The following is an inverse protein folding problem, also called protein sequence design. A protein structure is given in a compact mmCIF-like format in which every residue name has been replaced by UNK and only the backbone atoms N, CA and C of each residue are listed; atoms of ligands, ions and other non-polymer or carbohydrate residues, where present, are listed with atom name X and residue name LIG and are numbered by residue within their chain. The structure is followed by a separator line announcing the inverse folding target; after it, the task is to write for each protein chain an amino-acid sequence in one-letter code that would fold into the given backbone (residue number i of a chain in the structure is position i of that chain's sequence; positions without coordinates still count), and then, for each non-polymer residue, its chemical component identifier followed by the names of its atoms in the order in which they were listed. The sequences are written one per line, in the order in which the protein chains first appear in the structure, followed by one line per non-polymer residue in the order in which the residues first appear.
data_IF_345926529565
#
_entry.id   IF_345926529565
#
_cell.length_a   1.000
_cell.length_b   1.000
_cell.length_c   1.000
_cell.angle_alpha   90.00
_cell.angle_beta   90.00
_cell.angle_gamma   90.00
#
_symmetry.space_group_name_H-M   'P 1'
#
loop_
_entity.id
_entity.type
_entity.pdbx_description
1 polymer ?
#
# COMPACT_ATOMS: atom_id res chain seq x y z
N UNK A 1 23.17 -14.41 30.21
CA UNK A 1 24.03 -13.88 28.87
C UNK A 1 23.94 -14.52 27.78
N UNK A 2 22.89 -13.87 26.81
CA UNK A 2 22.22 -14.90 25.48
C UNK A 2 22.78 -13.77 24.43
N UNK A 3 24.50 -14.35 23.76
CA UNK A 3 24.41 -13.62 22.54
C UNK A 3 23.93 -13.72 21.57
N UNK A 4 23.14 -12.33 21.48
CA UNK A 4 22.12 -12.63 20.39
C UNK A 4 23.03 -12.24 19.13
N UNK A 5 23.56 -13.39 18.54
CA UNK A 5 24.38 -13.42 17.02
C UNK A 5 23.99 -12.40 16.78
N UNK A 6 25.40 -11.68 16.25
CA UNK A 6 25.11 -10.19 15.13
C UNK A 6 24.40 -10.52 13.70
N UNK A 7 24.35 -11.79 13.71
CA UNK A 7 23.56 -12.27 12.09
C UNK A 7 22.11 -12.29 12.40
N UNK A 8 21.49 -11.89 13.86
CA UNK A 8 20.04 -11.52 13.34
C UNK A 8 19.58 -10.06 13.14
N UNK A 9 20.90 -9.46 13.27
CA UNK A 9 20.87 -7.90 12.79
C UNK A 9 20.54 -7.47 11.34
N UNK A 10 21.32 -7.79 10.57
CA UNK A 10 21.63 -8.10 9.27
C UNK A 10 20.01 -8.07 8.40
N UNK A 11 19.67 -9.57 8.93
CA UNK A 11 18.63 -10.02 8.43
C UNK A 11 17.14 -9.12 8.97
N UNK A 12 17.24 -8.73 9.93
CA UNK A 12 16.37 -7.38 10.14
C UNK A 12 16.12 -6.26 9.30
N UNK A 13 17.44 -5.47 8.94
CA UNK A 13 17.72 -4.68 7.96
C UNK A 13 17.48 -4.87 6.84
N UNK A 14 17.80 -5.87 6.13
CA UNK A 14 17.33 -6.60 4.85
C UNK A 14 15.71 -6.87 4.76
N UNK A 15 15.05 -7.60 5.71
CA UNK A 15 13.44 -7.67 5.78
C UNK A 15 12.91 -5.97 6.03
N UNK A 16 13.69 -5.01 6.34
CA UNK A 16 12.93 -3.52 6.51
C UNK A 16 13.06 -2.74 5.20
N UNK A 17 14.59 -3.30 4.66
CA UNK A 17 14.79 -2.61 3.49
C UNK A 17 13.59 -3.28 1.58
N UNK A 18 13.26 -4.67 2.61
CA UNK A 18 12.25 -4.97 1.48
C UNK A 18 11.03 -5.05 1.41
N UNK A 19 10.87 -4.25 2.48
CA UNK A 19 9.43 -3.99 2.98
C UNK A 19 9.37 -2.73 2.60
N UNK A 20 10.33 -1.75 2.76
CA UNK A 20 10.34 -0.16 2.73
C UNK A 20 10.42 0.42 0.92
N UNK A 21 11.34 -0.52 0.55
CA UNK A 21 11.38 -0.38 -0.89
C UNK A 21 10.26 -0.85 -2.12
N UNK A 22 9.34 -1.65 -1.51
CA UNK A 22 8.77 -2.22 -2.43
C UNK A 22 7.51 -1.35 -3.11
N UNK A 23 6.97 -0.30 -2.36
CA UNK A 23 6.66 0.68 -3.26
C UNK A 23 6.77 1.74 -3.96
N UNK A 24 8.38 1.67 -3.89
CA UNK A 24 9.22 2.50 -4.68
C UNK A 24 9.33 1.67 -5.85
N UNK A 25 10.03 0.57 -5.97
CA UNK A 25 10.34 -0.64 -6.68
C UNK A 25 9.31 -1.11 -7.47
N UNK A 26 8.08 -1.01 -7.08
CA UNK A 26 6.65 -1.25 -7.21
C UNK A 26 6.41 -1.44 -9.51
N UNK A 27 6.48 -0.19 -9.45
CA UNK A 27 6.32 -0.16 -10.75
C UNK A 27 6.95 -0.39 -11.82
N UNK A 28 8.75 -1.05 -11.50
CA UNK A 28 9.43 -1.34 -12.09
C UNK A 28 9.15 -3.14 -12.05
N UNK A 29 8.88 -3.49 -13.76
CA UNK A 29 9.03 -4.87 -13.84
C UNK A 29 9.72 -5.17 -14.80
N UNK A 30 10.32 -6.83 -13.88
CA UNK A 30 11.43 -7.48 -14.68
C UNK A 30 10.29 -8.53 -15.30
N UNK A 31 10.10 -9.89 -14.87
CA UNK A 31 9.42 -10.64 -15.36
C UNK A 31 8.04 -10.56 -15.59
N UNK A 32 7.38 -10.60 -16.73
CA UNK A 32 6.00 -10.73 -16.41
C UNK A 32 5.51 -9.52 -15.85
N UNK A 33 4.17 -9.84 -14.49
CA UNK A 33 4.38 -9.17 -13.70
C UNK A 33 5.04 -8.54 -12.11
N UNK A 34 5.79 -9.67 -12.71
CA UNK A 34 6.72 -9.91 -11.35
C UNK A 34 7.76 -8.25 -11.56
N UNK A 35 7.13 -7.28 -10.50
CA UNK A 35 8.36 -6.45 -9.89
C UNK A 35 10.00 -6.35 -9.31
N UNK A 36 11.10 -5.46 -9.41
CA UNK A 36 11.93 -5.70 -8.77
C UNK A 36 11.87 -5.66 -7.55
N UNK A 37 10.31 -4.79 -6.83
CA UNK A 37 10.22 -4.86 -5.42
C UNK A 37 9.75 -6.44 -4.83
N UNK A 38 8.66 -6.82 -5.54
CA UNK A 38 8.76 -8.11 -5.03
C UNK A 38 9.85 -9.44 -5.40
N UNK A 39 10.71 -8.98 -6.52
CA UNK A 39 12.22 -10.29 -6.34
C UNK A 39 12.63 -9.54 -5.44
N UNK A 40 13.07 -8.93 -4.63
CA UNK A 40 13.68 -8.43 -3.61
C UNK A 40 12.90 -8.54 -2.60
N UNK A 41 11.32 -9.00 -2.29
CA UNK A 41 11.02 -9.46 -1.35
C UNK A 41 11.26 -10.88 -0.79
N UNK A 42 11.31 -11.40 -2.24
CA UNK A 42 11.00 -13.02 -2.35
C UNK A 42 12.38 -13.69 -1.89
N UNK A 43 13.53 -12.56 -2.26
CA UNK A 43 14.67 -13.52 -1.94
C UNK A 43 15.45 -13.19 -0.17
N UNK A 44 15.04 -12.12 0.45
CA UNK A 44 14.96 -11.82 1.76
C UNK A 44 13.70 -12.57 2.41
N UNK A 45 12.42 -12.94 2.07
CA UNK A 45 11.81 -14.19 2.16
C UNK A 45 12.59 -15.34 2.63
N UNK A 46 13.26 -15.90 1.23
CA UNK A 46 13.56 -17.75 1.10
C UNK A 46 14.93 -17.39 2.23
N UNK A 47 15.83 -16.38 2.33
CA UNK A 47 16.75 -16.25 3.42
C UNK A 47 16.13 -16.55 4.93
N UNK A 48 15.18 -15.34 5.16
CA UNK A 48 14.25 -15.52 6.14
C UNK A 48 14.00 -17.07 6.54
N UNK A 49 13.19 -17.82 5.30
CA UNK A 49 12.88 -19.40 5.75
C UNK A 49 14.51 -20.07 6.07
N UNK A 50 15.55 -19.59 5.42
CA UNK A 50 16.09 -20.69 5.49
C UNK A 50 17.25 -20.07 7.15
N UNK A 51 16.99 -19.02 7.33
CA UNK A 51 17.72 -18.52 8.62
C UNK A 51 16.51 -19.13 9.68
N UNK A 52 15.37 -19.12 9.89
CA UNK A 52 14.36 -19.81 10.49
C UNK A 52 14.06 -20.87 10.90
N UNK A 53 14.30 -21.78 9.47
CA UNK A 53 13.64 -22.92 9.42
C UNK A 53 12.44 -23.54 10.08
N UNK A 54 11.60 -22.30 9.83
CA UNK A 54 10.07 -22.62 10.16
C UNK A 54 8.95 -21.69 9.04
N UNK A 55 8.06 -22.28 8.85
CA UNK A 55 7.45 -21.06 7.59
C UNK A 55 6.43 -20.64 8.87
N UNK A 56 5.67 -19.03 8.40
CA UNK A 56 5.07 -18.22 9.34
C UNK A 56 4.05 -18.36 8.15
N UNK A 57 2.86 -18.28 8.84
CA UNK A 57 1.75 -18.21 8.16
C UNK A 57 0.78 -17.20 8.97
N UNK A 58 0.33 -16.81 8.19
CA UNK A 58 -0.83 -14.96 9.01
C UNK A 58 -2.69 -15.76 8.52
N UNK A 59 -2.96 -16.54 9.40
CA UNK A 59 -3.87 -16.64 9.15
C UNK A 59 -5.20 -16.10 8.24
N UNK A 60 -5.35 -15.20 9.06
CA UNK A 60 -6.61 -13.95 8.08
C UNK A 60 -6.18 -13.59 6.84
N UNK A 61 -4.77 -13.28 6.45
CA UNK A 61 -4.38 -13.04 4.97
C UNK A 61 -4.61 -14.09 3.87
N UNK A 62 -3.78 -15.29 4.69
CA UNK A 62 -3.75 -16.61 3.96
C UNK A 62 -5.50 -17.07 3.57
N UNK A 63 -5.96 -17.02 4.81
CA UNK A 63 -7.87 -17.07 4.13
C UNK A 63 -8.36 -15.83 2.80
N UNK A 64 -8.39 -14.98 3.14
CA UNK A 64 -8.70 -14.02 1.70
C UNK A 64 -8.12 -14.44 0.64
N UNK A 65 -6.63 -14.63 0.67
CA UNK A 65 -5.77 -14.78 -0.58
C UNK A 65 -6.29 -16.70 -1.32
N UNK A 66 -6.84 -17.23 -0.51
CA UNK A 66 -7.15 -18.81 -1.03
C UNK A 66 -9.04 -18.40 -1.61
N UNK A 67 -9.68 -17.91 -0.66
CA UNK A 67 -10.90 -17.49 -0.92
C UNK A 67 -10.94 -16.71 -2.88
N UNK A 68 -10.14 -15.54 -2.47
CA UNK A 68 -9.76 -14.40 -3.58
C UNK A 68 -9.36 -15.22 -4.72
N UNK A 69 -8.37 -16.61 -4.90
CA UNK A 69 -7.98 -17.26 -5.75
C UNK A 69 -8.76 -18.32 -6.39
N UNK A 70 -9.38 -19.21 -5.49
CA UNK A 70 -10.24 -19.89 -5.36
C UNK A 70 -11.75 -19.37 -6.28
N UNK A 71 -12.21 -18.12 -6.11
CA UNK A 71 -13.42 -16.95 -6.59
C UNK A 71 -12.76 -16.71 -7.85
N UNK A 72 -11.57 -16.84 -8.27
CA UNK A 72 -10.79 -16.55 -9.25
C UNK A 72 -11.20 -17.77 -10.56
N UNK A 73 -10.70 -18.49 -9.91
CA UNK A 73 -10.39 -20.11 -10.53
C UNK A 73 -12.39 -20.51 -10.90
N UNK A 74 -12.92 -20.17 -9.73
CA UNK A 74 -14.27 -20.63 -10.11
C UNK A 74 -15.06 -20.34 -11.22
N UNK A 75 -14.43 -18.67 -11.62
CA UNK A 75 -15.07 -17.35 -12.62
C UNK A 75 -14.45 -18.10 -13.92
N UNK A 76 -13.38 -18.33 -13.80
CA UNK A 76 -12.52 -19.07 -15.36
C UNK A 76 -13.72 -20.08 -16.05
N UNK A 77 -14.58 -20.99 -15.75
CA UNK A 77 -15.18 -21.96 -15.53
C UNK A 77 -16.56 -21.09 -16.09
N UNK A 78 -16.66 -20.48 -15.52
CA UNK A 78 -18.07 -19.58 -15.78
C UNK A 78 -18.11 -18.55 -16.60
N UNK A 79 -17.73 -18.11 -17.43
CA UNK A 79 -16.96 -17.58 -18.58
C UNK A 79 -16.74 -17.81 -19.76
N UNK A 80 -17.85 -17.10 -20.44
CA UNK A 80 -17.87 -17.90 -21.98
C UNK A 80 -16.83 -17.92 -22.83
N UNK A 81 -16.59 -16.18 -22.35
CA UNK A 81 -14.92 -16.05 -23.24
C UNK A 81 -14.04 -15.30 -22.24
N UNK A 82 -12.72 -15.33 -22.41
CA UNK A 82 -11.76 -15.01 -21.48
C UNK A 82 -10.12 -14.63 -22.33
N UNK A 83 -10.16 -13.95 -23.02
CA UNK A 83 -9.38 -13.34 -23.97
C UNK A 83 -8.05 -13.19 -22.59
N UNK A 84 -8.50 -12.78 -20.95
CA UNK A 84 -7.19 -12.54 -20.09
C UNK A 84 -6.85 -13.50 -19.03
N UNK A 85 -6.92 -14.88 -19.24
CA UNK A 85 -6.58 -16.02 -18.62
C UNK A 85 -5.24 -15.86 -18.36
N UNK A 86 -4.28 -15.96 -18.72
CA UNK A 86 -2.96 -15.65 -18.92
C UNK A 86 -2.47 -14.24 -17.60
N UNK A 87 -3.43 -13.58 -17.57
CA UNK A 87 -3.27 -12.54 -17.03
C UNK A 87 -3.90 -12.83 -15.52
N UNK A 88 -4.72 -12.97 -15.77
CA UNK A 88 -5.49 -13.94 -14.40
C UNK A 88 -4.65 -14.68 -13.97
N UNK A 89 -4.09 -15.60 -14.34
CA UNK A 89 -3.06 -16.53 -14.33
C UNK A 89 -1.52 -15.79 -13.22
N UNK A 90 -1.29 -15.07 -13.98
CA UNK A 90 -0.08 -14.03 -13.05
C UNK A 90 -0.36 -13.59 -12.38
N UNK A 91 -1.46 -12.77 -12.30
CA UNK A 91 -2.04 -11.91 -11.28
C UNK A 91 -2.42 -13.03 -9.74
N UNK A 92 -2.83 -13.93 -10.23
CA UNK A 92 -2.93 -15.31 -8.76
C UNK A 92 -1.84 -15.18 -8.24
N UNK A 93 -0.52 -15.82 -9.71
CA UNK A 93 0.33 -16.10 -8.68
C UNK A 93 1.34 -15.10 -8.51
N UNK A 94 1.43 -14.37 -8.14
CA UNK A 94 1.77 -12.86 -7.91
C UNK A 94 1.00 -12.24 -6.80
N UNK A 95 -0.48 -12.56 -6.29
CA UNK A 95 -0.67 -12.35 -5.10
C UNK A 95 -0.37 -13.71 -4.43
N UNK A 96 -0.17 -14.75 -4.55
CA UNK A 96 0.24 -15.90 -4.25
C UNK A 96 1.72 -15.96 -3.40
N UNK A 97 2.62 -15.30 -4.38
CA UNK A 97 3.97 -15.31 -4.04
C UNK A 97 4.09 -14.43 -3.24
N UNK A 98 3.59 -12.80 -3.09
CA UNK A 98 3.91 -12.17 -2.30
C UNK A 98 2.95 -11.59 -1.49
N UNK A 99 2.38 -12.47 -0.97
CA UNK A 99 1.57 -12.60 0.46
C UNK A 99 2.48 -13.61 1.18
N UNK A 100 2.77 -14.94 0.51
CA UNK A 100 3.73 -15.90 0.94
C UNK A 100 4.57 -15.19 1.37
N UNK A 101 5.27 -14.28 0.48
CA UNK A 101 6.29 -14.00 1.12
C UNK A 101 6.41 -12.64 2.02
N UNK A 102 5.72 -12.11 2.09
CA UNK A 102 5.67 -10.91 3.22
C UNK A 102 4.90 -11.65 4.71
N UNK A 103 4.10 -13.38 4.93
CA UNK A 103 4.10 -13.17 5.93
C UNK A 103 5.80 -14.03 6.23
N UNK A 104 6.80 -14.21 5.80
CA UNK A 104 7.84 -14.70 6.36
C UNK A 104 8.66 -13.77 6.75
N UNK A 105 8.44 -12.55 6.18
CA UNK A 105 9.37 -11.36 7.00
C UNK A 105 8.75 -10.20 8.08
N UNK A 106 7.57 -10.85 8.26
CA UNK A 106 6.88 -9.93 10.05
C UNK A 106 7.51 -10.70 10.91
N UNK A 107 7.68 -12.10 11.47
CA UNK A 107 8.70 -12.31 12.57
C UNK A 107 9.79 -11.58 12.43
N UNK A 108 10.79 -11.42 11.40
CA UNK A 108 12.41 -9.97 11.19
C UNK A 108 11.73 -8.95 11.77
N UNK A 109 10.64 -8.38 11.59
CA UNK A 109 10.45 -7.20 12.56
C UNK A 109 11.23 -6.76 13.49
N UNK A 110 12.01 -5.71 13.53
CA UNK A 110 12.69 -4.97 14.83
C UNK A 110 12.25 -3.83 14.54
N UNK A 111 11.97 -3.35 15.45
CA UNK A 111 11.18 -1.54 15.41
C UNK A 111 12.84 -0.84 15.32
N UNK A 112 13.80 -0.73 16.14
CA UNK A 112 15.38 0.14 15.58
C UNK A 112 15.33 0.20 14.05
N UNK A 113 15.68 -1.46 13.74
CA UNK A 113 16.10 -1.24 12.23
C UNK A 113 15.25 -1.07 11.64
N UNK A 114 13.90 -1.18 11.55
CA UNK A 114 12.91 -0.49 10.55
C UNK A 114 13.01 0.99 10.72
N UNK A 115 12.81 1.46 11.58
CA UNK A 115 12.74 3.25 11.74
C UNK A 115 14.18 3.39 11.18
N UNK A 116 15.21 3.21 11.74
CA UNK A 116 16.35 3.53 10.78
C UNK A 116 16.35 3.80 9.10
N UNK A 117 15.74 2.60 8.63
CA UNK A 117 15.21 2.32 6.95
C UNK A 117 14.58 3.24 6.70
N UNK A 118 13.19 3.42 7.42
CA UNK A 118 12.38 3.78 7.28
C UNK A 118 12.60 5.72 7.29
N UNK A 119 13.19 5.83 8.13
CA UNK A 119 13.71 7.05 7.92
C UNK A 119 14.53 7.97 7.07
N UNK A 120 15.96 6.67 6.75
CA UNK A 120 16.71 6.89 5.60
C UNK A 120 16.07 7.26 4.45
N UNK A 121 15.08 6.30 4.27
CA UNK A 121 13.96 6.33 2.85
C UNK A 121 13.48 7.41 2.60
N UNK A 122 12.88 8.30 3.79
CA UNK A 122 11.69 8.93 3.82
C UNK A 122 12.70 10.37 3.84
N UNK A 123 13.71 10.28 4.21
CA UNK A 123 14.22 11.89 3.43
C UNK A 123 15.07 11.97 2.26
N UNK A 124 15.44 10.51 1.91
CA UNK A 124 15.36 10.65 0.50
C UNK A 124 14.56 10.74 -0.52
N UNK A 125 13.34 10.39 -0.49
CA UNK A 125 12.02 10.33 -1.10
C UNK A 125 11.71 12.25 -0.63
N UNK A 126 12.05 12.86 0.50
CA UNK A 126 11.17 13.95 0.93
C UNK A 126 12.38 14.97 0.43
N UNK A 127 13.31 14.75 0.35
CA UNK A 127 14.12 15.77 -0.30
C UNK A 127 14.19 15.68 -1.69
N UNK A 128 13.60 15.02 -2.29
CA UNK A 128 13.23 14.78 -4.27
C UNK A 128 12.12 15.69 -4.41
N UNK A 129 11.18 15.46 -3.21
CA UNK A 129 9.52 16.08 -3.54
C UNK A 129 9.87 17.30 -2.86
N UNK A 130 10.70 17.73 -2.25
CA UNK A 130 11.33 19.53 -2.11
C UNK A 130 12.32 19.35 -3.28
N UNK A 131 13.03 18.83 -4.05
CA UNK A 131 13.49 19.45 -5.00
C UNK A 131 12.91 19.79 -6.34
N UNK A 132 11.73 18.63 -6.60
CA UNK A 132 10.86 18.96 -7.37
C UNK A 132 10.01 19.86 -6.98
N UNK A 133 9.79 20.68 -5.40
CA UNK A 133 8.73 21.80 -5.16
C UNK A 133 9.67 23.16 -5.61
N UNK A 134 11.33 23.23 -5.23
CA UNK A 134 11.68 24.23 -5.75
C UNK A 134 11.78 24.60 -7.41
N UNK A 135 12.23 23.50 -8.20
CA UNK A 135 12.24 23.66 -9.59
C UNK A 135 10.83 24.23 -10.26
N UNK A 136 9.67 23.37 -9.84
CA UNK A 136 8.58 24.00 -10.12
C UNK A 136 7.90 25.40 -10.18
N UNK A 137 8.39 25.49 -8.78
CA UNK A 137 8.10 27.57 -8.30
C UNK A 137 9.02 28.48 -8.90
N UNK A 138 10.31 27.86 -9.85
CA UNK A 138 11.23 28.43 -10.36
C UNK A 138 10.40 28.07 -12.27
N UNK A 139 9.12 27.72 -12.62
CA UNK A 139 8.75 27.73 -13.89
C UNK A 139 9.38 26.62 -14.19
N UNK A 140 10.12 25.66 -14.00
CA UNK A 140 10.87 24.69 -14.65
C UNK A 140 10.20 23.56 -14.86
N UNK A 141 10.72 22.11 -15.36
CA UNK A 141 10.13 21.56 -15.32
C UNK A 141 10.84 20.15 -14.87
N UNK A 142 10.49 19.46 -13.41
CA UNK A 142 11.56 19.05 -12.62
C UNK A 142 11.72 17.64 -13.41
N UNK A 143 12.58 16.30 -13.08
CA UNK A 143 12.83 14.93 -12.96
C UNK A 143 11.88 14.41 -12.48
N UNK A 144 11.55 13.33 -13.14
CA UNK A 144 9.64 12.75 -13.09
C UNK A 144 10.07 11.08 -11.97
N UNK A 145 11.17 11.53 -11.23
CA UNK A 145 11.35 10.45 -10.74
C UNK A 145 11.71 9.21 -11.31
N UNK A 146 11.81 8.54 -12.13
CA UNK A 146 11.21 7.11 -12.77
C UNK A 146 12.77 6.84 -12.79
N UNK A 147 12.97 6.01 -11.79
CA UNK A 147 14.64 5.39 -11.84
C UNK A 147 15.15 4.27 -12.51
N UNK A 148 14.05 3.50 -13.30
CA UNK A 148 14.47 2.59 -14.36
C UNK A 148 13.47 2.63 -15.70
N UNK A 149 14.11 3.51 -16.44
CA UNK A 149 13.07 3.93 -17.69
C UNK A 149 12.29 2.99 -18.36
N UNK A 150 12.91 1.64 -18.72
CA UNK A 150 12.93 0.79 -19.62
C UNK A 150 12.04 -0.28 -19.06
N UNK A 151 12.14 -0.19 -17.62
CA UNK A 151 11.41 -1.66 -16.52
C UNK A 151 9.89 -1.10 -16.39
N UNK A 152 9.85 0.83 -16.57
CA UNK A 152 8.56 0.57 -16.05
C UNK A 152 7.58 1.27 -17.44
N UNK A 153 8.31 0.21 -18.25
CA UNK A 153 7.10 0.11 -18.92
C UNK A 153 6.02 -0.30 -19.15
N UNK A 154 4.69 0.01 -19.82
CA UNK A 154 3.03 -0.13 -19.41
C UNK A 154 3.04 0.32 -18.06
N UNK A 155 3.61 0.74 -17.09
CA UNK A 155 3.08 1.75 -16.36
C UNK A 155 2.68 3.00 -16.24
N UNK A 156 1.52 3.57 -16.06
CA UNK A 156 1.51 5.00 -16.43
C UNK A 156 2.31 5.88 -15.25
N UNK A 157 3.31 6.31 -15.71
CA UNK A 157 4.23 7.39 -14.81
C UNK A 157 3.32 8.59 -15.53
N UNK A 158 2.58 9.39 -13.80
CA UNK A 158 2.10 10.31 -14.16
C UNK A 158 2.85 11.21 -14.90
N UNK A 159 2.61 11.92 -16.24
CA UNK A 159 3.12 13.17 -17.08
C UNK A 159 3.25 14.32 -16.15
N UNK A 160 2.67 14.17 -15.14
CA UNK A 160 2.38 15.31 -14.18
C UNK A 160 3.72 15.69 -13.83
N UNK A 161 5.06 15.43 -13.77
CA UNK A 161 5.85 16.67 -13.87
C UNK A 161 5.80 18.00 -14.80
N UNK A 162 5.09 17.75 -15.75
CA UNK A 162 4.24 18.62 -16.33
C UNK A 162 3.52 19.76 -16.06
N UNK A 163 2.82 19.23 -14.93
CA UNK A 163 1.22 19.96 -14.49
C UNK A 163 1.25 20.03 -13.17
N UNK A 164 2.52 20.83 -12.13
CA UNK A 164 2.51 21.28 -10.96
C UNK A 164 1.58 20.14 -9.95
N UNK A 165 2.57 18.90 -10.06
CA UNK A 165 2.15 17.33 -9.33
C UNK A 165 3.28 16.44 -9.02
N UNK A 166 3.86 16.92 -7.95
CA UNK A 166 4.87 16.41 -7.49
C UNK A 166 5.02 14.99 -6.74
N UNK A 167 5.50 14.02 -7.22
CA UNK A 167 5.40 12.71 -6.67
C UNK A 167 6.40 11.51 -6.52
N UNK A 168 7.71 12.59 -6.07
CA UNK A 168 9.27 12.04 -6.17
C UNK A 168 9.20 10.91 -6.81
N UNK A 169 10.11 9.63 -5.83
CA UNK A 169 10.45 8.45 -6.80
C UNK A 169 9.08 7.61 -6.93
N UNK A 170 7.58 8.29 -6.90
CA UNK A 170 6.34 7.52 -7.36
C UNK A 170 5.97 7.96 -8.25
N UNK A 171 5.14 6.61 -9.40
CA UNK A 171 4.37 6.98 -10.32
C UNK A 171 2.91 7.67 -10.39
N UNK A 172 2.52 8.10 -9.05
CA UNK A 172 1.62 9.27 -8.87
C UNK A 172 1.68 9.59 -7.48
N UNK A 173 1.40 10.72 -7.15
CA UNK A 173 1.22 11.51 -5.82
C UNK A 173 0.34 11.04 -4.97
N UNK A 174 -0.47 10.02 -5.40
CA UNK A 174 -1.89 9.45 -4.50
C UNK A 174 -0.42 7.75 -4.02
N UNK A 175 0.38 7.54 -4.80
CA UNK A 175 1.21 6.39 -4.52
C UNK A 175 2.33 6.60 -2.91
N UNK A 176 2.86 8.39 -3.58
CA UNK A 176 3.56 8.67 -2.38
C UNK A 176 2.94 8.78 -0.88
N UNK A 177 1.43 9.44 -1.27
CA UNK A 177 0.76 9.63 0.03
C UNK A 177 -0.01 8.06 0.81
N UNK A 178 0.07 7.16 -0.25
CA UNK A 178 0.33 5.73 0.55
C UNK A 178 1.66 5.24 1.16
N UNK A 179 2.77 5.64 0.86
CA UNK A 179 4.26 5.27 1.64
C UNK A 179 4.66 6.13 2.63
N UNK A 180 3.77 7.53 2.68
CA UNK A 180 3.71 8.26 4.06
C UNK A 180 3.01 8.46 4.98
N UNK A 181 1.43 8.22 4.47
CA UNK A 181 0.76 7.92 5.77
C UNK A 181 1.27 7.16 7.08
N UNK A 182 1.02 6.14 6.59
CA UNK A 182 1.59 4.49 7.69
C UNK A 182 2.97 5.42 7.95
N UNK A 183 4.15 5.98 7.28
CA UNK A 183 5.39 6.47 7.91
C UNK A 183 4.72 7.48 9.05
N UNK A 184 4.11 8.12 8.59
CA UNK A 184 3.73 9.34 9.62
C UNK A 184 3.13 9.13 10.68
N UNK A 185 1.88 8.13 11.00
CA UNK A 185 1.17 7.47 11.98
C UNK A 185 2.40 6.92 12.65
N UNK A 186 3.16 5.82 12.32
CA UNK A 186 4.43 5.10 12.70
C UNK A 186 5.23 6.19 13.57
N UNK A 187 5.27 7.68 13.35
CA UNK A 187 5.82 8.72 13.68
C UNK A 187 5.67 9.05 15.03
N UNK A 188 4.55 9.42 14.94
CA UNK A 188 3.94 9.59 16.32
C UNK A 188 3.49 8.93 17.23
N UNK A 189 3.26 7.56 16.77
CA UNK A 189 3.45 6.33 17.70
C UNK A 189 4.52 6.71 18.31
N UNK A 190 5.35 6.79 17.86
CA UNK A 190 7.01 6.57 18.24
C UNK A 190 7.07 7.70 18.89
N UNK A 191 6.41 9.08 19.24
CA UNK A 191 7.17 10.08 19.99
C UNK A 191 7.74 11.24 19.16
N UNK A 192 7.92 10.73 17.78
CA UNK A 192 9.22 11.44 16.69
C UNK A 192 7.93 12.59 15.81
N UNK A 193 7.29 13.73 16.93
CA UNK A 193 6.53 14.70 16.33
C UNK A 193 7.03 15.21 15.47
N UNK A 194 8.37 16.01 15.58
CA UNK A 194 8.77 17.21 14.08
C UNK A 194 8.60 16.11 13.13
N UNK A 195 9.50 14.47 12.81
CA UNK A 195 9.08 14.09 11.53
C UNK A 195 7.65 13.87 11.30
N UNK A 196 7.01 13.76 12.18
CA UNK A 196 5.35 13.59 12.12
C UNK A 196 4.90 14.74 11.54
N UNK A 197 5.18 15.61 11.92
CA UNK A 197 4.87 16.88 11.32
C UNK A 197 5.59 17.49 9.54
N UNK A 198 6.76 16.99 9.38
CA UNK A 198 7.55 17.11 8.18
C UNK A 198 6.90 16.06 7.19
N UNK A 199 6.35 15.11 7.81
CA UNK A 199 5.65 13.95 6.80
C UNK A 199 3.85 14.82 6.16
N UNK A 200 3.77 15.18 7.48
CA UNK A 200 2.23 15.95 7.39
C UNK A 200 2.60 17.21 5.88
N UNK A 201 4.26 17.58 6.14
CA UNK A 201 3.87 19.38 5.12
C UNK A 201 4.00 18.71 3.50
N UNK A 202 4.87 16.90 3.68
CA UNK A 202 5.51 16.57 2.69
C UNK A 202 4.10 16.20 1.93
N UNK A 203 2.76 15.65 2.30
CA UNK A 203 1.65 15.17 2.08
C UNK A 203 1.14 15.83 1.73
N UNK A 204 1.52 17.40 1.96
CA UNK A 204 0.71 18.38 1.74
C UNK A 204 1.35 18.98 0.17
N UNK A 205 2.81 18.89 0.25
CA UNK A 205 3.12 19.38 -0.76
C UNK A 205 3.01 18.33 -2.12
N UNK A 206 2.78 17.13 -2.06
CA UNK A 206 2.10 16.33 -3.22
C UNK A 206 1.30 16.09 -4.03
N UNK A 207 0.52 17.40 -3.09
CA UNK A 207 -1.02 17.71 -4.09
C UNK A 207 -2.07 16.79 -4.16
N UNK A 208 -1.97 15.80 -3.20
CA UNK A 208 -2.62 14.24 -3.62
C UNK A 208 -3.94 14.45 -2.60
N UNK A 209 -5.35 14.87 -2.66
CA UNK A 209 -6.15 14.36 -1.85
C UNK A 209 -6.10 13.73 -0.87
N UNK A 210 -5.75 11.89 -1.27
CA UNK A 210 -5.40 11.37 -0.43
C UNK A 210 -4.26 11.39 0.44
N UNK A 211 -3.36 12.45 0.11
CA UNK A 211 -2.44 12.57 1.18
C UNK A 211 -2.77 13.94 2.27
N UNK A 212 -3.74 14.76 1.53
CA UNK A 212 -4.13 15.96 2.73
C UNK A 212 -5.32 15.16 2.95
N UNK A 213 -6.70 14.81 2.95
CA UNK A 213 -7.31 14.37 3.80
C UNK A 213 -7.05 13.52 4.52
N UNK A 214 -6.35 11.87 3.76
CA UNK A 214 -5.90 10.75 4.65
C UNK A 214 -4.82 11.46 6.14
N UNK A 215 -4.11 12.36 5.79
CA UNK A 215 -3.25 13.01 7.03
C UNK A 215 -4.29 13.46 8.25
N UNK A 216 -5.57 14.33 7.86
CA UNK A 216 -6.15 14.44 8.89
C UNK A 216 -7.33 13.80 9.33
N UNK A 217 -7.58 12.61 8.60
CA UNK A 217 -7.97 11.57 9.23
C UNK A 217 -7.09 10.86 10.22
N UNK A 218 -5.98 10.50 9.88
CA UNK A 218 -4.78 9.80 10.80
C UNK A 218 -4.41 10.54 11.97
N UNK A 219 -4.31 11.70 12.10
CA UNK A 219 -3.98 12.58 13.06
C UNK A 219 -5.38 12.63 14.12
N UNK A 220 -7.06 12.70 13.37
CA UNK A 220 -7.73 12.64 14.26
C UNK A 220 -7.98 11.32 15.16
N UNK A 221 -7.68 10.47 14.20
CA UNK A 221 -7.41 8.51 14.40
C UNK A 221 -6.50 8.75 15.95
N UNK A 222 -5.38 9.34 15.50
CA UNK A 222 -4.33 9.19 16.41
C UNK A 222 -4.70 9.94 18.07
N UNK A 223 -5.15 10.98 17.73
CA UNK A 223 -5.77 12.10 18.81
C UNK A 223 -6.85 11.13 19.50
N UNK A 224 -7.84 10.61 18.92
CA UNK A 224 -8.73 10.17 19.75
C UNK A 224 -8.19 8.53 20.74
N UNK A 225 -7.41 7.87 19.77
CA UNK A 225 -7.22 6.35 20.13
C UNK A 225 -6.08 6.46 21.41
N UNK A 226 -5.16 7.77 21.04
CA UNK A 226 -4.26 7.84 22.18
C UNK A 226 -4.80 8.97 22.92
N UNK A 227 -5.67 9.23 22.92
CA UNK A 227 -6.73 10.57 23.83
C UNK A 227 -5.52 11.81 23.83
N UNK A 228 -4.94 12.34 22.87
CA UNK A 228 -3.95 13.70 22.96
C UNK A 228 -4.25 14.32 21.78
N UNK A 229 -5.21 14.95 22.49
CA UNK A 229 -6.09 16.16 21.58
C UNK A 229 -5.53 17.84 21.62
N UNK A 230 -3.93 17.47 21.83
CA UNK A 230 -3.24 18.22 22.00
C UNK A 230 -2.51 18.46 20.28
N UNK A 231 -2.56 17.29 19.94
CA UNK A 231 -1.87 17.54 18.29
C UNK A 231 -3.03 17.85 17.41
N UNK A 232 -4.55 18.20 18.08
CA UNK A 232 -5.20 19.05 16.74
C UNK A 232 -4.72 20.66 16.52
N UNK A 233 -4.02 21.28 18.09
CA UNK A 233 -4.12 22.33 18.50
C UNK A 233 -2.88 23.08 17.36
N UNK A 234 -2.12 21.55 17.59
CA UNK A 234 -0.71 21.81 16.53
C UNK A 234 -1.28 21.19 15.11
N UNK A 235 -2.16 20.88 15.11
CA UNK A 235 -2.17 21.16 13.44
C UNK A 235 -2.87 22.23 12.71
N UNK A 236 -3.90 22.86 13.65
CA UNK A 236 -4.75 24.47 13.44
C UNK A 236 -3.61 25.33 13.41
N UNK A 237 -2.57 25.45 14.10
CA UNK A 237 -1.25 26.12 14.02
C UNK A 237 -0.65 25.77 12.54
N UNK A 238 -0.25 24.49 12.49
CA UNK A 238 0.29 24.15 11.37
C UNK A 238 -0.44 24.52 9.54
N UNK A 239 -1.85 24.77 9.69
CA UNK A 239 -2.58 25.26 8.87
C UNK A 239 -2.45 26.81 8.76
N UNK A 240 -2.63 27.41 9.74
CA UNK A 240 -2.31 29.29 9.81
C UNK A 240 -1.00 29.09 9.16
N UNK A 241 0.20 28.53 9.58
CA UNK A 241 1.51 28.64 9.16
C UNK A 241 1.65 28.58 7.48
N UNK A 242 0.70 27.69 7.09
CA UNK A 242 0.51 27.14 5.61
C UNK A 242 0.33 28.23 5.22
N UNK A 243 -0.72 28.77 5.61
CA UNK A 243 -1.91 29.96 4.79
C UNK A 243 -0.69 31.32 4.64
N UNK A 244 -0.15 31.25 6.36
CA UNK A 244 0.84 32.56 5.85
C UNK A 244 1.84 32.57 5.02
N UNK A 245 2.49 31.37 4.97
CA UNK A 245 3.52 30.84 4.13
C UNK A 245 3.13 30.94 2.92
N UNK A 246 1.95 30.70 2.43
CA UNK A 246 1.49 30.71 0.68
C UNK A 246 1.47 32.41 0.24
N UNK A 247 0.98 32.86 1.35
CA UNK A 247 1.04 34.71 0.90
C UNK A 247 2.06 35.45 0.90
N UNK A 248 3.30 34.47 1.67
CA UNK A 248 4.37 35.01 1.92
C UNK A 248 4.99 34.56 0.60
N UNK A 249 5.49 33.29 0.41
CA UNK A 249 6.21 32.64 -0.55
C UNK A 249 5.54 32.94 -2.25
N UNK A 250 4.08 33.71 -1.92
CA UNK A 250 3.64 33.55 -3.39
C UNK A 250 3.15 32.06 -4.55
N UNK A 251 3.41 31.36 -3.63
CA UNK A 251 3.11 30.24 -3.57
C UNK A 251 1.10 29.64 -3.88
N UNK A 252 0.19 30.83 -4.06
CA UNK A 252 -1.03 30.32 -3.82
C UNK A 252 -1.81 29.37 -5.11
N UNK A 253 -0.50 29.22 -6.20
CA UNK A 253 -0.76 28.16 -7.10
C UNK A 253 -1.55 26.81 -6.70
N UNK A 254 -0.49 26.42 -5.41
CA UNK A 254 -0.07 24.95 -4.95
C UNK A 254 -1.99 25.17 -4.06
N UNK A 255 -1.67 26.35 -3.39
CA UNK A 255 -3.23 26.39 -2.50
C UNK A 255 -4.85 26.52 -3.49
N UNK A 256 -4.85 27.21 -4.70
CA UNK A 256 -5.63 26.69 -5.44
C UNK A 256 -6.05 25.59 -6.16
N UNK A 257 -4.67 24.87 -6.37
CA UNK A 257 -5.12 23.59 -7.13
C UNK A 257 -5.41 22.54 -6.12
N UNK A 258 -5.26 22.56 -5.01
CA UNK A 258 -5.36 21.66 -4.02
C UNK A 258 -6.54 21.66 -3.57
N UNK A 259 -7.23 23.27 -3.28
CA UNK A 259 -8.83 23.76 -3.27
C UNK A 259 -9.69 23.04 -4.19
N UNK A 260 -9.11 23.58 -5.48
CA UNK A 260 -10.10 23.15 -6.53
C UNK A 260 -10.25 21.52 -6.51
N UNK A 261 -9.31 20.89 -6.69
CA UNK A 261 -9.03 19.33 -6.83
C UNK A 261 -10.08 19.10 -5.49
N UNK A 262 -10.39 19.44 -4.17
CA UNK A 262 -11.49 19.14 -3.30
C UNK A 262 -12.92 19.68 -3.69
N UNK A 263 -12.77 21.02 -4.18
CA UNK A 263 -14.02 21.58 -4.60
C UNK A 263 -14.67 21.11 -5.86
N UNK A 264 -14.16 20.51 -7.08
CA UNK A 264 -14.26 19.96 -8.16
C UNK A 264 -14.66 18.56 -8.32
N UNK A 265 -15.98 18.08 -8.16
CA UNK A 265 -16.36 16.82 -8.45
C UNK A 265 -16.27 16.21 -9.74
N UNK A 266 -15.40 16.29 -10.43
CA UNK A 266 -14.85 15.58 -12.37
C UNK A 266 -15.28 14.53 -11.77
N UNK A 267 -15.52 13.88 -13.43
CA UNK A 267 -15.83 12.48 -13.98
C UNK A 267 -14.34 11.50 -13.05
N UNK A 268 -13.09 11.99 -13.18
CA UNK A 268 -11.81 11.35 -12.01
C UNK A 268 -12.15 10.83 -11.11
N UNK A 269 -12.92 12.21 -10.29
CA UNK A 269 -13.26 12.05 -9.15
C UNK A 269 -14.48 11.16 -8.36
N UNK A 270 -15.68 10.86 -9.19
CA UNK A 270 -16.65 10.18 -9.65
C UNK A 270 -16.01 8.54 -9.58
N UNK A 271 -14.87 8.03 -10.38
CA UNK A 271 -14.47 6.67 -10.65
C UNK A 271 -13.85 6.07 -9.08
N UNK A 272 -13.10 7.41 -8.59
CA UNK A 272 -12.30 7.02 -7.25
C UNK A 272 -13.94 6.87 -6.37
N UNK A 273 -14.52 7.47 -5.56
CA UNK A 273 -15.72 6.90 -4.98
C UNK A 273 -16.25 6.47 -5.18
N UNK A 274 -17.69 6.61 -6.72
CA UNK A 274 -18.33 5.23 -6.93
C UNK A 274 -17.50 4.18 -7.60
N UNK A 275 -16.97 4.38 -8.51
CA UNK A 275 -16.05 3.40 -9.14
C UNK A 275 -16.85 3.31 -10.21
N UNK A 276 -16.42 1.59 -11.05
CA UNK A 276 -17.01 1.23 -11.94
C UNK A 276 -18.48 0.55 -11.25
N UNK A 277 -19.10 1.18 -10.04
CA UNK A 277 -19.99 -0.03 -9.68
C UNK A 277 -21.20 -0.19 -10.13
N UNK A 278 -21.63 0.61 -11.08
CA UNK A 278 -22.52 0.50 -12.32
C UNK A 278 -22.60 -1.13 -13.03
N UNK A 279 -21.16 -1.43 -13.43
CA UNK A 279 -21.22 -2.47 -14.18
C UNK A 279 -21.67 -3.73 -13.54
N UNK A 280 -21.34 -3.36 -12.21
CA UNK A 280 -21.92 -4.90 -11.48
C UNK A 280 -23.02 -5.63 -11.89
N UNK A 281 -23.62 -4.78 -11.73
CA UNK A 281 -25.12 -5.22 -12.57
C UNK A 281 -25.10 -5.49 -13.98
N UNK A 282 -24.09 -5.19 -14.80
CA UNK A 282 -24.34 -6.11 -16.36
C UNK A 282 -23.34 -7.18 -15.89
N UNK A 283 -23.23 -7.74 -15.10
CA UNK A 283 -22.27 -8.97 -14.74
C UNK A 283 -23.60 -10.22 -14.52
N UNK A 284 -23.71 -11.76 -15.40
CA UNK A 284 -24.55 -12.56 -15.29
C UNK A 284 -24.03 -13.39 -13.31
N UNK A 285 -25.82 -13.14 -13.05
CA UNK A 285 -26.31 -13.73 -11.92
C UNK A 285 -24.96 -14.58 -11.15
N UNK A 286 -24.07 -15.66 -11.72
CA UNK A 286 -23.50 -16.10 -10.96
C UNK A 286 -21.85 -15.70 -10.95
N UNK A 287 -21.79 -14.73 -11.76
CA UNK A 287 -20.72 -13.78 -12.06
C UNK A 287 -20.58 -12.73 -10.90
N UNK A 288 -22.12 -12.42 -10.68
CA UNK A 288 -22.27 -11.15 -9.30
C UNK A 288 -21.73 -12.07 -7.99
N UNK A 289 -21.74 -13.19 -7.91
CA UNK A 289 -21.63 -14.53 -6.47
C UNK A 289 -20.06 -14.25 -6.86
N UNK A 290 -19.09 -14.98 -8.37
CA UNK A 290 -18.02 -15.05 -7.96
C UNK A 290 -17.25 -14.46 -8.21
N UNK A 291 -17.55 -12.97 -9.19
CA UNK A 291 -16.97 -12.30 -9.95
C UNK A 291 -16.42 -12.52 -11.48
N UNK A 292 -15.32 -11.55 -11.70
CA UNK A 292 -14.78 -12.10 -13.00
C UNK A 292 -13.33 -12.64 -13.16
N UNK A 293 -12.80 -12.75 -12.06
CA UNK A 293 -11.43 -13.57 -11.65
C UNK A 293 -10.58 -12.16 -11.53
N UNK A 294 -9.51 -12.21 -10.73
CA UNK A 294 -8.66 -11.35 -11.03
C UNK A 294 -8.08 -10.33 -12.14
N UNK A 295 -7.90 -9.33 -11.51
CA UNK A 295 -7.41 -8.33 -12.80
C UNK A 295 -8.41 -8.22 -13.94
N UNK A 296 -9.58 -8.74 -13.69
CA UNK A 296 -10.00 -9.40 -14.99
C UNK A 296 -10.75 -7.83 -15.22
N UNK A 297 -11.17 -6.89 -14.56
CA UNK A 297 -12.42 -5.94 -15.10
C UNK A 297 -11.84 -4.99 -16.37
N UNK A 298 -10.91 -4.81 -16.87
CA UNK A 298 -11.28 -3.93 -18.23
C UNK A 298 -10.69 -5.40 -19.06
N UNK A 299 -10.40 -5.95 -19.21
CA UNK A 299 -11.00 -7.20 -20.37
C UNK A 299 -12.21 -7.91 -20.42
N UNK A 300 -12.75 -7.90 -19.51
CA UNK A 300 -14.15 -8.56 -19.10
C UNK A 300 -15.25 -7.13 -19.41
N UNK A 301 -14.82 -5.95 -19.61
CA UNK A 301 -15.56 -4.69 -19.91
C UNK A 301 -14.77 -4.10 -21.13
N UNK A 302 -13.82 -4.48 -21.64
CA UNK A 302 -13.36 -4.31 -22.57
C UNK A 302 -14.20 -3.59 -24.30
N UNK A 303 -15.33 -3.84 -24.42
CA UNK A 303 -16.09 -3.35 -25.44
C UNK A 303 -16.37 -1.84 -24.55
N UNK A 304 -16.48 -1.69 -22.95
CA UNK A 304 -16.97 -0.06 -22.55
C UNK A 304 -15.54 1.07 -22.20
N UNK A 305 -14.35 0.41 -23.13
CA UNK A 305 -13.21 1.14 -23.02
C UNK A 305 -12.74 1.65 -20.95
N UNK A 306 -12.87 -0.02 -20.57
CA UNK A 306 -13.20 0.34 -18.79
C UNK A 306 -11.37 0.32 -18.51
N UNK A 307 -10.67 0.96 -17.63
CA UNK A 307 -9.39 0.76 -17.23
C UNK A 307 -9.59 -0.06 -15.85
N UNK A 308 -8.32 -0.81 -15.87
CA UNK A 308 -8.36 -1.43 -14.52
C UNK A 308 -8.37 -0.99 -12.83
N UNK A 309 -8.70 0.13 -12.70
CA UNK A 309 -9.19 1.36 -11.66
C UNK A 309 -10.09 2.05 -11.11
N UNK A 310 -10.28 1.34 -10.19
CA UNK A 310 -11.90 1.69 -9.06
C UNK A 310 -10.76 2.04 -7.45
N UNK A 311 -12.22 2.12 -7.00
CA UNK A 311 -11.36 2.14 -5.06
C UNK A 311 -11.59 0.19 -5.08
N UNK A 312 -11.35 0.27 -3.97
CA UNK A 312 -10.78 -1.63 -3.95
C UNK A 312 -11.62 -2.25 -3.57
N UNK A 313 -12.98 -1.49 -2.87
CA UNK A 313 -13.98 -2.32 -2.36
C UNK A 313 -15.08 -2.38 -3.63
N UNK A 314 -15.01 -1.72 -4.68
CA UNK A 314 -15.96 -1.82 -6.29
C UNK A 314 -14.78 -3.22 -6.44
N UNK A 315 -13.35 -2.81 -6.74
CA UNK A 315 -12.91 -3.64 -7.59
C UNK A 315 -12.96 -5.24 -6.64
N UNK A 316 -12.53 -5.52 -5.54
CA UNK A 316 -12.95 -6.91 -5.41
C UNK A 316 -14.92 -7.30 -5.34
N UNK A 317 -15.56 -6.35 -5.41
CA UNK A 317 -16.88 -6.65 -5.61
C UNK A 317 -16.68 -7.17 -7.41
N UNK A 318 -15.99 -6.66 -8.11
CA UNK A 318 -16.21 -7.06 -9.61
C UNK A 318 -15.58 -8.65 -10.02
N UNK A 319 -14.18 -8.15 -9.28
CA UNK A 319 -13.09 -9.46 -9.83
C UNK A 319 -13.63 -10.56 -8.62
N UNK A 320 -14.04 -10.73 -7.19
CA UNK A 320 -14.23 -11.32 -6.82
C UNK A 320 -15.86 -12.01 -6.35
N UNK A 321 -16.56 -10.71 -6.89
CA UNK A 321 -18.21 -10.81 -6.60
C UNK A 321 -18.87 -10.64 -5.27
N UNK A 322 -19.55 -10.47 -4.78
CA UNK A 322 -20.37 -10.74 -3.32
C UNK A 322 -19.69 -11.48 -2.43
N UNK A 323 -19.21 -12.71 -2.60
CA UNK A 323 -18.50 -13.71 -1.80
C UNK A 323 -17.18 -13.02 -2.02
N UNK A 324 -16.70 -12.64 -2.93
CA UNK A 324 -14.91 -11.74 -2.35
C UNK A 324 -15.10 -10.87 -1.17
N UNK A 325 -16.12 -9.63 -2.05
CA UNK A 325 -16.15 -8.94 -0.68
C UNK A 325 -16.78 -8.82 0.70
N UNK A 326 -17.12 -10.31 0.92
CA UNK A 326 -17.97 -10.50 2.28
C UNK A 326 -16.28 -11.31 2.97
N UNK A 327 -15.88 -12.00 1.95
CA UNK A 327 -14.02 -12.56 2.75
C UNK A 327 -13.64 -11.07 2.56
N UNK A 328 -13.31 -9.50 2.19
CA UNK A 328 -12.46 -8.89 2.16
C UNK A 328 -13.24 -8.26 3.78
N UNK A 329 -14.19 -8.27 3.80
CA UNK A 329 -14.75 -7.63 4.67
C UNK A 329 -14.50 -7.97 6.24
N UNK A 330 -14.82 -9.59 5.80
CA UNK A 330 -14.03 -10.28 7.13
C UNK A 330 -12.71 -10.70 8.03
N UNK A 331 -12.03 -10.40 6.79
CA UNK A 331 -10.45 -10.25 6.80
C UNK A 331 -10.26 -8.12 7.37
N UNK A 332 -11.15 -7.86 7.03
CA UNK A 332 -10.53 -6.52 7.78
C UNK A 332 -11.35 -6.50 9.71
N UNK A 333 -12.52 -6.74 9.57
CA UNK A 333 -13.18 -7.19 11.02
C UNK A 333 -12.06 -8.35 11.71
N UNK A 334 -11.69 -9.05 11.15
CA UNK A 334 -10.95 -10.15 12.23
C UNK A 334 -9.45 -9.18 12.30
N UNK A 335 -8.65 -8.39 11.49
CA UNK A 335 -7.80 -7.55 11.39
C UNK A 335 -7.87 -6.67 12.68
N UNK A 336 -8.85 -5.93 12.75
CA UNK A 336 -9.65 -5.03 14.09
C UNK A 336 -9.83 -5.61 15.35
N UNK A 337 -10.00 -6.97 15.11
CA UNK A 337 -10.13 -7.68 16.89
C UNK A 337 -8.70 -7.98 17.13
N UNK A 338 -7.78 -8.58 16.12
CA UNK A 338 -6.13 -9.01 16.25
C UNK A 338 -5.47 -7.83 17.14
N UNK A 339 -5.48 -6.74 16.18
CA UNK A 339 -4.61 -5.67 16.07
C UNK A 339 -4.82 -4.67 17.91
N UNK A 340 -3.81 -4.59 17.94
CA UNK A 340 -3.42 -3.47 19.04
C UNK A 340 -4.54 -1.91 18.66
N UNK A 341 -3.85 -0.66 19.71
CA UNK A 341 -4.46 0.67 19.12
C UNK A 341 -3.66 1.29 18.20
N UNK A 342 -2.29 0.90 18.22
CA UNK A 342 -1.50 1.24 17.21
C UNK A 342 -1.76 0.56 16.17
N UNK A 343 -2.21 -0.86 15.98
CA UNK A 343 -2.43 -1.80 14.86
C UNK A 343 -3.27 -1.00 14.09
N UNK A 344 -4.98 -0.17 14.95
CA UNK A 344 -6.14 -0.52 14.51
C UNK A 344 -6.12 1.21 13.50
N UNK A 345 -4.84 2.23 14.23
CA UNK A 345 -4.51 3.77 12.95
C UNK A 345 -4.36 3.11 11.67
N UNK A 346 -3.48 2.28 11.37
CA UNK A 346 -3.01 1.51 10.56
C UNK A 346 -4.05 0.29 9.51
N UNK A 347 -4.77 -0.04 10.41
CA UNK A 347 -6.18 -0.42 9.29
C UNK A 347 -7.13 0.97 9.11
N UNK A 348 -7.05 1.52 9.54
CA UNK A 348 -8.09 2.64 9.35
C UNK A 348 -7.31 3.57 8.02
N UNK A 349 -5.77 3.52 8.07
CA UNK A 349 -5.33 4.15 6.67
C UNK A 349 -5.65 3.16 5.54
N UNK A 350 -5.53 1.63 6.14
CA UNK A 350 -5.92 0.69 4.63
C UNK A 350 -7.34 0.85 4.87
N UNK A 351 -8.09 1.14 5.62
CA UNK A 351 -9.65 1.48 4.60
C UNK A 351 -9.83 2.61 4.05
N UNK A 352 -9.41 3.85 4.20
CA UNK A 352 -9.16 5.28 3.77
C UNK A 352 -8.77 4.98 2.31
N UNK A 353 -7.79 4.59 2.00
CA UNK A 353 -6.93 3.79 0.98
C UNK A 353 -7.94 2.99 0.38
N UNK A 354 -8.46 1.77 0.84
CA UNK A 354 -9.11 1.39 0.02
C UNK A 354 -10.38 1.73 -0.23
N UNK A 355 -11.04 2.63 -0.20
CA UNK A 355 -12.18 3.43 -0.40
C UNK A 355 -12.04 4.48 -1.63
N UNK A 356 -10.34 5.04 -1.90
CA UNK A 356 -10.17 5.96 -2.95
C UNK A 356 -9.31 5.65 -3.97
N UNK A 357 -8.60 4.10 -3.43
CA UNK A 357 -7.77 3.74 -4.68
C UNK A 357 -7.68 2.48 -4.53
N UNK A 358 -7.26 1.60 -6.18
CA UNK A 358 -7.22 0.22 -6.33
C UNK A 358 -5.86 0.05 -5.96
N UNK A 359 -5.92 -1.17 -5.02
CA UNK A 359 -4.31 -1.49 -4.19
C UNK A 359 -3.84 -2.72 -3.36
N UNK A 360 -5.18 -3.59 -3.82
CA UNK A 360 -5.36 -4.60 -3.14
C UNK A 360 -4.79 -5.40 -4.07
N UNK A 361 -3.40 -6.55 -3.34
CA UNK A 361 -2.73 -7.34 -3.77
C UNK A 361 -1.71 -6.47 -4.33
N UNK A 362 -1.23 -5.01 -4.83
CA UNK A 362 -0.35 -4.27 -5.00
C UNK A 362 0.69 -3.90 -4.15
N UNK A 363 2.08 -4.11 -4.40
CA UNK A 363 3.48 -3.68 -3.45
C UNK A 363 2.65 -2.54 -2.54
N UNK A 364 1.87 -1.71 -2.60
CA UNK A 364 1.55 -0.76 -2.01
C UNK A 364 0.47 -1.41 -0.84
N UNK A 365 -0.36 -2.14 -1.35
CA UNK A 365 -1.16 -2.93 0.42
C UNK A 365 -0.03 -4.16 0.84
N UNK A 366 0.39 -4.92 0.28
CA UNK A 366 1.28 -5.39 1.20
C UNK A 366 2.33 -4.38 1.84
N UNK A 367 2.99 -3.38 1.76
CA UNK A 367 3.43 -1.78 2.41
C UNK A 367 2.73 -1.76 3.62
N UNK A 368 1.50 -1.58 3.42
CA UNK A 368 0.37 -1.13 4.47
C UNK A 368 0.28 -2.04 5.16
N UNK A 369 -0.10 -3.67 5.01
CA UNK A 369 -0.87 -4.79 5.62
C UNK A 369 0.86 -5.10 6.41
N UNK A 370 1.89 -5.05 6.28
CA UNK A 370 2.39 -5.52 6.89
C UNK A 370 2.89 -4.87 8.76
N UNK A 371 2.49 -2.79 8.32
CA UNK A 371 2.36 -2.67 9.73
C UNK A 371 0.97 -2.54 10.51
N UNK A 372 -0.09 -3.39 9.74
CA UNK A 372 -1.19 -3.83 10.58
C UNK A 372 -0.77 -5.33 11.51
N UNK A 373 0.26 -5.85 10.61
CA UNK A 373 0.30 -7.51 11.22
C UNK A 373 1.73 -7.09 11.89
N UNK A 374 3.10 -6.39 11.87
CA UNK A 374 3.70 -6.24 13.27
C UNK A 374 2.92 -5.50 14.47
N UNK A 375 2.04 -4.76 14.10
CA UNK A 375 1.15 -4.23 15.57
C UNK A 375 -0.11 -4.99 16.08
N UNK A 376 0.06 -6.20 15.80
CA UNK A 376 -0.96 -7.18 16.15
C UNK A 376 -0.48 -7.65 17.18
N UNK A 377 -1.59 -8.14 18.07
CA UNK A 377 -1.31 -9.02 19.41
C UNK A 377 -0.65 -10.28 19.44
N UNK A 378 0.52 -10.10 20.23
CA UNK A 378 1.57 -11.29 19.87
C UNK A 378 0.92 -12.83 20.07
N UNK A 379 0.04 -13.07 20.61
CA UNK A 379 -0.56 -14.30 21.13
C UNK A 379 -0.92 -15.03 19.97
N UNK A 380 -1.53 -14.57 18.83
CA UNK A 380 -2.11 -14.92 17.50
C UNK A 380 -0.66 -15.12 16.51
N UNK A 381 0.30 -14.41 16.34
CA UNK A 381 1.30 -14.86 15.60
C UNK A 381 2.88 -15.99 16.54
N UNK A 382 2.36 -15.98 17.76
CA UNK A 382 2.99 -16.73 18.29
C UNK A 382 2.80 -18.36 18.67
N UNK A 383 1.00 -18.53 18.42
CA UNK A 383 0.50 -19.68 19.08
C UNK A 383 0.29 -20.20 17.05
N UNK A 384 0.72 -19.76 16.12
CA UNK A 384 1.36 -21.18 15.04
C UNK A 384 2.85 -21.33 15.04
N UNK A 385 2.92 -21.65 16.16
CA UNK A 385 4.45 -22.90 16.86
C UNK A 385 3.67 -24.35 16.62
N UNK A 386 2.85 -24.52 15.78
CA UNK A 386 3.37 -26.34 14.99
C UNK A 386 4.20 -25.94 13.79
N UNK A 387 5.37 -26.02 14.75
CA UNK A 387 6.68 -26.56 14.01
C UNK A 387 6.29 -27.81 13.42
N UNK A 388 6.01 -27.84 11.99
CA UNK A 388 6.24 -28.62 10.92
C UNK A 388 7.54 -28.74 11.19
N UNK A 389 8.74 -29.29 12.00
CA UNK A 389 9.81 -29.51 12.21
C UNK A 389 9.87 -30.72 10.65
N UNK A 390 11.00 -30.08 9.78
CA UNK A 390 10.94 -30.71 8.54
C UNK A 390 11.60 -32.05 9.56
N UNK A 391 11.85 -33.51 9.62
CA UNK A 391 12.58 -34.17 9.97
C UNK A 391 13.38 -34.73 8.78
N UNK A 392 14.81 -33.65 8.49
CA UNK A 392 15.54 -34.11 7.13
C UNK A 392 16.58 -35.40 7.49
N UNK A 393 16.30 -35.26 8.94
CA UNK A 393 17.54 -36.34 9.79
C UNK A 393 17.18 -37.68 8.86
N UNK A 394 16.10 -38.05 8.12
CA UNK A 394 15.86 -39.45 7.73
C UNK A 394 16.44 -39.47 6.05
N UNK A 395 17.14 -38.54 5.48
CA UNK A 395 17.86 -38.62 4.00
C UNK A 395 19.09 -39.50 4.54
N UNK A 396 19.38 -40.54 5.28
CA UNK A 396 20.56 -41.16 5.14
C UNK A 396 20.52 -41.77 3.47
N UNK A 397 21.54 -41.15 2.35
CA UNK A 397 21.84 -42.18 1.44
C UNK A 397 22.68 -43.37 1.65
#
# INVERSE_FOLDING_TARGET
MVYVSEKSNSINYLAAFSICLMPILGPYKLIGPFSIGIIFLVLVAVLSIIIKKTLSINLPLFFILIVHCFLSFLSYFSLDYNEGILSMFWSILMALTSSLALMQIVPFYEKKSFLRVLTFLSIVCGSFMVYQFIVINQGGIPYNGKLFGELAKGYTWSDSVTYLRMNSFFSEPSYFAIFFLPLMAFMFINEKKTYAIICCLLLFLSTSTLGILGSIIVILMYALIKKNYKIIVVLLILGIIIVFCVQILNIEWLLRNNLNKIATTNENSQIRFIGYLEYFWELPIVNQFLGVGFSQLSNYFSNYGLYNYSNTFVIVLINYGILGLIAFIFFIIWLFKVTTDDGKIFLGIMVIISAIDSFIYSNNFYYVVFYILVFSKSSVIQNTKRTFSLNVSEIKM
#
